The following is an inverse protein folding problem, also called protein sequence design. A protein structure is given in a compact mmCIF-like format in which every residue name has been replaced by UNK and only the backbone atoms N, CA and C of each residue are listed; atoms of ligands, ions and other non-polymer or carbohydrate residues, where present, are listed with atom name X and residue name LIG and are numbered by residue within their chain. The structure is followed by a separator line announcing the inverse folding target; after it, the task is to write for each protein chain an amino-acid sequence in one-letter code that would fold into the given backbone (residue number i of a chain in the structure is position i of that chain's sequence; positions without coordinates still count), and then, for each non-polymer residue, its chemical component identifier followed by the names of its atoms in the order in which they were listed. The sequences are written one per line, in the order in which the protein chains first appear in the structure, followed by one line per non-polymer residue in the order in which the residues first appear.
data_IF_230838996834
#
_entry.id   IF_230838996834
#
_cell.length_a   1.000
_cell.length_b   1.000
_cell.length_c   1.000
_cell.angle_alpha   90.00
_cell.angle_beta   90.00
_cell.angle_gamma   90.00
#
_symmetry.space_group_name_H-M   'P 1'
#
loop_
_entity.id
_entity.type
_entity.pdbx_description
1 polymer ?
#
# COMPACT_ATOMS: atom_id res chain seq x y z
N UNK A 1 9.18 -0.50 -17.89
CA UNK A 1 9.56 -1.03 -16.25
C UNK A 1 9.37 -1.89 -15.97
N UNK A 2 9.55 -3.34 -16.30
CA UNK A 2 9.03 -4.82 -16.08
C UNK A 2 9.20 -5.66 -14.60
N UNK A 3 9.97 -4.73 -14.08
CA UNK A 3 10.19 -5.26 -12.64
C UNK A 3 8.72 -5.54 -11.90
N UNK A 4 8.06 -4.36 -12.18
CA UNK A 4 6.70 -4.29 -10.71
C UNK A 4 5.76 -5.50 -11.14
N UNK A 5 5.96 -6.15 -12.44
CA UNK A 5 5.18 -7.31 -13.01
C UNK A 5 5.42 -8.85 -12.45
N UNK A 6 6.68 -8.63 -11.59
CA UNK A 6 6.94 -10.11 -10.55
C UNK A 6 6.19 -9.75 -9.16
N UNK A 7 5.63 -8.19 -8.94
CA UNK A 7 5.06 -8.24 -7.10
C UNK A 7 3.82 -9.59 -7.16
N UNK A 8 2.96 -9.35 -8.13
CA UNK A 8 1.18 -10.27 -7.90
C UNK A 8 2.33 -11.99 -7.99
N UNK A 9 3.04 -12.63 -8.26
CA UNK A 9 3.46 -13.72 -8.56
C UNK A 9 4.23 -13.56 -6.76
N UNK A 10 5.30 -12.82 -6.65
CA UNK A 10 5.56 -12.85 -5.12
C UNK A 10 4.54 -12.10 -3.98
N UNK A 11 3.12 -12.02 -4.39
CA UNK A 11 2.30 -11.80 -3.34
C UNK A 11 1.76 -13.12 -3.51
N UNK A 12 1.57 -14.16 -4.33
CA UNK A 12 0.54 -15.12 -4.80
C UNK A 12 1.33 -15.80 -3.85
N UNK A 13 2.72 -16.30 -3.71
CA UNK A 13 3.77 -17.45 -3.35
C UNK A 13 3.35 -17.15 -1.94
N UNK A 14 4.03 -15.80 -1.24
CA UNK A 14 4.52 -16.01 -0.20
C UNK A 14 3.42 -15.33 0.61
N UNK A 15 2.04 -15.34 0.00
CA UNK A 15 1.09 -14.73 0.67
C UNK A 15 1.12 -14.17 2.39
N UNK A 16 2.04 -12.99 2.26
CA UNK A 16 1.69 -11.48 3.06
C UNK A 16 1.46 -10.81 2.19
N UNK A 17 0.87 -9.33 3.41
CA UNK A 17 0.27 -7.99 2.92
C UNK A 17 1.45 -7.00 2.83
N UNK A 18 2.89 -7.14 3.49
CA UNK A 18 4.07 -6.56 2.61
C UNK A 18 5.13 -6.95 2.38
N UNK A 19 5.46 -6.18 1.46
CA UNK A 19 7.23 -6.51 1.60
C UNK A 19 7.96 -5.51 1.69
N UNK A 20 9.67 -5.51 2.55
CA UNK A 20 10.22 -5.03 3.16
C UNK A 20 11.22 -5.28 2.26
N UNK A 21 11.91 -4.08 1.83
CA UNK A 21 13.15 -3.91 1.46
C UNK A 21 14.10 -3.04 2.29
N UNK A 22 15.41 -3.13 2.76
CA UNK A 22 16.67 -2.39 3.16
C UNK A 22 18.03 -2.50 2.15
N UNK A 23 17.61 -0.96 1.81
CA UNK A 23 18.74 -0.68 1.06
C UNK A 23 19.91 0.49 1.62
N UNK A 24 21.47 0.19 0.86
CA UNK A 24 21.86 1.14 1.54
C UNK A 24 21.96 2.62 0.76
N UNK A 25 22.29 4.20 1.35
CA UNK A 25 22.01 5.38 1.13
C UNK A 25 23.14 5.59 -0.30
N UNK A 26 24.18 4.41 -0.45
CA UNK A 26 24.86 4.60 -1.80
C UNK A 26 24.37 4.21 -2.80
N UNK A 27 23.43 3.62 -3.12
CA UNK A 27 22.68 2.78 -4.15
C UNK A 27 21.43 3.61 -4.68
N UNK A 28 21.52 4.34 -5.97
CA UNK A 28 20.32 5.19 -6.48
C UNK A 28 19.26 4.30 -6.45
N UNK A 29 18.01 5.28 -6.26
CA UNK A 29 17.14 4.79 -6.87
C UNK A 29 16.34 4.18 -7.87
N UNK A 30 16.52 3.07 -8.12
CA UNK A 30 15.96 1.99 -8.66
C UNK A 30 14.25 2.03 -9.34
N UNK A 31 13.82 1.67 -10.46
CA UNK A 31 12.50 1.82 -11.05
C UNK A 31 11.52 1.33 -10.09
N UNK A 32 11.96 -0.09 -9.63
CA UNK A 32 11.39 -0.83 -8.95
C UNK A 32 10.90 -0.02 -7.43
N UNK A 33 11.95 0.94 -6.83
CA UNK A 33 11.67 1.05 -5.29
C UNK A 33 10.15 2.44 -5.86
N UNK A 34 10.35 3.26 -6.86
CA UNK A 34 9.65 4.01 -6.94
C UNK A 34 7.96 3.46 -7.13
N UNK A 35 8.10 2.23 -6.84
CA UNK A 35 6.93 1.57 -6.30
C UNK A 35 6.63 1.53 -4.81
N UNK A 36 7.28 1.54 -3.97
CA UNK A 36 7.45 1.64 -2.74
C UNK A 36 7.15 2.78 -2.00
N UNK A 37 6.70 2.65 -0.51
CA UNK A 37 6.90 3.67 -0.16
C UNK A 37 8.28 4.05 1.08
N UNK A 38 9.06 4.62 0.84
CA UNK A 38 10.23 5.17 1.47
C UNK A 38 10.04 5.59 3.22
N UNK A 39 10.54 4.90 3.98
CA UNK A 39 10.20 5.25 5.40
C UNK A 39 11.29 5.75 6.13
N UNK A 40 10.73 7.34 6.46
CA UNK A 40 11.99 7.91 7.37
C UNK A 40 12.21 7.55 8.68
N UNK A 41 13.37 7.52 8.72
CA UNK A 41 13.86 6.78 10.04
C UNK A 41 13.59 7.24 11.21
N UNK A 42 13.50 6.86 12.25
CA UNK A 42 13.48 7.65 13.83
C UNK A 42 14.53 8.52 14.17
N UNK A 43 14.18 8.89 14.92
CA UNK A 43 15.48 10.06 15.18
C UNK A 43 16.36 9.71 15.81
N UNK A 44 16.38 8.59 16.54
CA UNK A 44 17.58 8.30 17.42
C UNK A 44 17.86 7.02 16.47
N UNK A 45 18.24 6.59 15.06
CA UNK A 45 18.19 5.45 14.10
C UNK A 45 19.76 5.41 14.08
N UNK A 46 20.40 4.17 14.37
CA UNK A 46 22.02 3.93 13.70
C UNK A 46 22.23 3.09 12.83
N UNK A 47 20.77 2.96 12.13
CA UNK A 47 20.55 2.15 10.86
C UNK A 47 20.73 2.71 9.54
N UNK A 48 22.06 2.79 8.79
CA UNK A 48 22.40 2.76 7.92
C UNK A 48 21.93 2.51 6.51
N UNK A 49 20.79 2.54 5.88
CA UNK A 49 20.07 1.43 5.35
C UNK A 49 18.09 2.30 5.30
N UNK A 50 17.77 2.41 4.04
CA UNK A 50 16.63 2.94 4.06
C UNK A 50 15.58 1.87 3.88
N UNK A 51 14.71 1.94 4.43
CA UNK A 51 13.73 0.91 4.63
C UNK A 51 12.15 1.30 3.48
N UNK A 52 12.29 0.48 2.37
CA UNK A 52 11.37 0.79 1.86
C UNK A 52 9.92 -0.29 2.06
N UNK A 53 8.74 0.16 1.89
CA UNK A 53 7.57 -0.95 2.37
C UNK A 53 6.50 -0.97 0.94
N UNK A 54 6.02 -1.96 0.53
CA UNK A 54 5.25 -2.50 -0.63
C UNK A 54 3.94 -3.28 0.25
N UNK A 55 2.63 -2.60 0.56
CA UNK A 55 1.77 -3.07 0.56
C UNK A 55 0.78 -3.63 -0.64
N UNK A 56 0.45 -4.75 -0.49
CA UNK A 56 -0.35 -5.69 -1.74
C UNK A 56 -1.56 -5.19 -1.90
N UNK A 57 -2.38 -4.01 -1.07
CA UNK A 57 -3.40 -3.58 -1.82
C UNK A 57 -2.50 -2.31 -2.60
N UNK A 58 -1.46 -1.90 -3.22
CA UNK A 58 -0.87 -1.64 -3.78
C UNK A 58 -0.93 -1.95 -5.30
N UNK A 59 -1.11 -3.26 -5.40
CA UNK A 59 -1.32 -3.68 -6.87
C UNK A 59 -2.46 -3.82 -7.52
N UNK A 60 -3.63 -3.17 -6.62
CA UNK A 60 -4.93 -2.59 -7.65
C UNK A 60 -4.94 -1.42 -8.35
N UNK A 61 -4.57 -1.89 -9.46
CA UNK A 61 -4.18 -0.87 -10.59
C UNK A 61 -5.26 -0.36 -11.07
N UNK A 62 -6.35 -0.31 -10.72
CA UNK A 62 -8.06 0.71 -10.97
C UNK A 62 -8.98 0.30 -10.44
N UNK A 63 -9.27 1.43 -9.94
CA UNK A 63 -10.82 1.24 -9.44
C UNK A 63 -11.91 2.16 -9.99
N UNK A 64 -13.20 1.28 -9.81
CA UNK A 64 -14.35 1.45 -10.50
C UNK A 64 -15.06 2.90 -10.35
N UNK A 65 -15.04 4.11 -10.20
CA UNK A 65 -15.87 5.29 -9.36
C UNK A 65 -17.14 4.92 -10.15
N UNK A 66 -18.37 5.20 -9.60
CA UNK A 66 -19.32 5.09 -10.04
C UNK A 66 -20.57 6.03 -9.02
N UNK A 67 -21.61 6.28 -9.30
CA UNK A 67 -22.72 6.78 -8.57
C UNK A 67 -23.20 5.74 -7.24
N UNK A 68 -23.33 6.11 -6.19
CA UNK A 68 -23.76 5.37 -4.76
C UNK A 68 -25.35 4.74 -5.88
N UNK A 69 -25.37 3.85 -5.19
CA UNK A 69 -27.25 3.26 -5.84
C UNK A 69 -27.57 2.46 -4.44
N UNK A 70 -29.02 2.37 -4.21
CA UNK A 70 -29.68 1.83 -2.71
C UNK A 70 -28.90 0.38 -2.06
N UNK A 71 -28.46 -0.20 -3.83
CA UNK A 71 -27.60 -1.76 -3.00
C UNK A 71 -26.51 -1.38 -2.46
N UNK A 72 -25.90 -0.68 -2.58
CA UNK A 72 -24.61 0.30 -1.65
C UNK A 72 -24.44 0.19 -0.40
N UNK A 73 -25.54 1.23 -0.01
CA UNK A 73 -26.50 1.48 0.83
C UNK A 73 -25.73 0.64 2.52
N UNK A 74 -25.86 -0.74 2.74
CA UNK A 74 -25.54 -1.80 3.55
C UNK A 74 -23.92 -2.25 3.46
N UNK A 75 -23.48 -1.91 2.44
CA UNK A 75 -21.66 -2.05 2.71
C UNK A 75 -21.02 -0.58 2.47
N UNK A 76 -21.54 0.23 2.54
CA UNK A 76 -20.87 1.42 2.50
C UNK A 76 -21.44 1.74 4.68
N UNK A 77 -22.70 1.36 4.87
CA UNK A 77 -22.65 1.60 6.61
C UNK A 77 -22.04 0.61 7.23
N UNK A 78 -21.29 -1.00 6.66
CA UNK A 78 -20.71 -1.57 7.30
C UNK A 78 -19.25 -0.96 7.27
N UNK A 79 -19.00 -0.56 6.38
CA UNK A 79 -17.67 -0.03 6.63
C UNK A 79 -17.02 1.35 7.16
N UNK A 80 -18.33 2.28 7.61
CA UNK A 80 -18.17 3.04 8.34
C UNK A 80 -19.08 3.38 9.77
N UNK A 81 -19.35 2.22 10.01
CA UNK A 81 -19.69 1.91 11.57
C UNK A 81 -18.46 1.68 12.58
N UNK A 82 -17.57 1.39 12.14
CA UNK A 82 -16.38 1.71 13.20
C UNK A 82 -15.69 3.14 13.35
N UNK A 83 -15.86 3.90 12.27
CA UNK A 83 -15.59 5.24 11.84
C UNK A 83 -15.84 6.68 12.49
N UNK A 84 -14.66 7.05 13.64
CA UNK A 84 -15.39 8.52 14.47
C UNK A 84 -16.20 9.51 13.12
N UNK A 85 -17.48 9.60 13.69
CA UNK A 85 -17.81 10.52 12.44
C UNK A 85 -18.66 9.75 11.26
N UNK A 86 -19.17 9.09 11.32
CA UNK A 86 -19.89 7.74 10.96
C UNK A 86 -21.56 8.46 9.94
N UNK A 87 -21.53 9.39 11.31
CA UNK A 87 -23.31 9.71 11.28
C UNK A 87 -23.20 10.90 10.40
N UNK A 88 -21.95 11.73 9.35
CA UNK A 88 -22.30 12.62 8.67
C UNK A 88 -21.86 11.95 7.79
N UNK A 89 -21.83 11.16 7.26
CA UNK A 89 -21.52 10.11 5.44
C UNK A 89 -22.63 9.55 5.53
N UNK A 90 -23.51 9.60 5.86
CA UNK A 90 -24.76 8.75 5.57
C UNK A 90 -26.09 9.67 5.83
#
# INVERSE_FOLDING_TARGET
MRSIDFLPAVFEIFKKDYLVVTIPHSVPEFPLLQCFQRIPPKCNSIFSQELYVFNRNGLFRSFRVRALTKKDLEGVTDLITNIKGSKYII
#
